data_IF_253750623195
#
_entry.id   IF_253750623195
#
_cell.length_a   1.000
_cell.length_b   1.000
_cell.length_c   1.000
_cell.angle_alpha   90.00
_cell.angle_beta   90.00
_cell.angle_gamma   90.00
#
_symmetry.space_group_name_H-M   'P 1'
#
loop_
_entity.id
_entity.type
_entity.pdbx_description
1 polymer ?
#
# COMPACT_ATOMS: atom_id res chain seq x y z
N UNK A 1 16.62 9.16 4.24
CA UNK A 1 16.52 8.44 2.67
C UNK A 1 17.11 6.85 2.74
N UNK A 2 18.39 6.91 3.14
CA UNK A 2 19.68 6.04 2.81
C UNK A 2 19.38 4.57 3.92
N UNK A 3 18.86 5.55 5.13
CA UNK A 3 18.35 4.56 6.40
C UNK A 3 17.35 3.70 5.74
N UNK A 4 16.20 4.67 5.53
CA UNK A 4 15.04 3.88 5.13
C UNK A 4 15.58 2.61 3.89
N UNK A 5 16.56 3.13 3.26
CA UNK A 5 16.64 2.27 2.14
C UNK A 5 17.20 0.67 2.48
N UNK A 6 18.07 0.98 3.47
CA UNK A 6 18.82 -0.26 3.92
C UNK A 6 18.24 -0.68 5.17
N UNK A 7 17.01 -0.15 6.20
CA UNK A 7 16.52 -1.04 6.63
C UNK A 7 15.43 -1.93 5.90
N UNK A 8 15.02 -1.30 4.52
CA UNK A 8 13.57 -1.92 3.56
C UNK A 8 14.86 -3.55 2.79
N UNK A 9 16.16 -3.09 2.53
CA UNK A 9 16.90 -4.20 1.87
C UNK A 9 17.30 -4.91 3.30
N UNK A 10 17.72 -4.95 4.08
CA UNK A 10 18.33 -5.40 5.50
C UNK A 10 17.22 -6.68 6.02
N UNK A 11 16.20 -6.09 6.13
CA UNK A 11 15.09 -7.05 6.38
C UNK A 11 14.25 -7.71 5.22
N UNK A 12 14.53 -7.35 3.95
CA UNK A 12 14.14 -8.60 2.91
C UNK A 12 14.93 -9.78 2.84
N UNK A 13 16.19 -9.44 2.57
CA UNK A 13 17.69 -10.14 3.45
C UNK A 13 17.38 -11.04 4.53
N UNK A 14 17.33 -10.60 5.92
CA UNK A 14 17.02 -11.33 6.59
C UNK A 14 15.44 -12.69 6.62
N UNK A 15 14.57 -11.82 6.09
CA UNK A 15 13.77 -12.73 5.62
C UNK A 15 13.81 -14.13 5.17
N UNK A 16 14.57 -13.81 4.23
CA UNK A 16 15.34 -14.81 3.02
C UNK A 16 16.04 -15.83 3.60
N UNK A 17 17.08 -15.60 4.19
CA UNK A 17 17.90 -15.95 5.46
C UNK A 17 17.40 -17.17 6.20
N UNK A 18 16.49 -16.88 6.92
CA UNK A 18 16.27 -17.28 8.00
C UNK A 18 14.26 -17.78 7.91
N UNK A 19 13.72 -17.49 7.09
CA UNK A 19 12.87 -18.26 6.27
C UNK A 19 12.56 -19.07 5.27
N UNK A 20 13.43 -19.63 4.81
CA UNK A 20 13.69 -20.31 3.47
C UNK A 20 12.59 -20.85 3.19
N UNK A 21 11.89 -20.95 1.83
CA UNK A 21 11.19 -21.83 1.29
C UNK A 21 9.80 -21.60 1.82
N UNK A 22 9.61 -20.21 2.85
CA UNK A 22 8.41 -19.67 3.25
C UNK A 22 7.88 -18.51 2.29
N UNK A 23 6.74 -18.32 1.71
CA UNK A 23 5.69 -17.22 1.29
C UNK A 23 6.05 -16.10 1.68
N UNK A 24 6.49 -15.29 0.70
CA UNK A 24 7.03 -13.74 1.65
C UNK A 24 6.64 -12.57 0.40
N UNK A 25 6.35 -12.81 -0.64
CA UNK A 25 6.23 -11.78 -1.74
C UNK A 25 6.87 -10.66 -1.50
N UNK A 26 8.83 -10.71 -1.58
CA UNK A 26 9.71 -9.78 -1.50
C UNK A 26 9.25 -8.53 -2.17
N UNK A 27 9.90 -8.05 -1.37
CA UNK A 27 9.71 -6.20 -1.79
C UNK A 27 11.17 -6.04 -3.37
N UNK A 28 12.18 -7.03 -2.97
CA UNK A 28 13.48 -7.05 -3.35
C UNK A 28 13.61 -6.22 -5.03
N UNK A 29 14.63 -5.95 -5.44
CA UNK A 29 14.56 -5.09 -6.49
C UNK A 29 13.56 -3.58 -6.14
N UNK A 30 12.78 -3.77 -5.53
CA UNK A 30 11.27 -2.30 -5.56
C UNK A 30 11.85 -1.89 -4.20
N UNK A 31 12.90 -1.62 -3.38
CA UNK A 31 13.03 -1.15 -1.98
C UNK A 31 13.05 -0.08 -1.81
N UNK A 32 13.02 1.05 -2.68
CA UNK A 32 13.12 2.48 -3.49
C UNK A 32 11.41 2.90 -2.33
N UNK A 33 10.46 1.99 -2.53
CA UNK A 33 9.22 2.34 -2.31
C UNK A 33 8.49 2.60 -0.41
N UNK A 34 9.82 2.17 0.05
CA UNK A 34 9.80 2.42 1.38
C UNK A 34 10.47 3.76 1.28
N UNK A 35 11.70 4.39 1.34
CA UNK A 35 11.63 5.84 1.23
C UNK A 35 10.84 6.84 0.67
N UNK A 36 9.90 6.02 -0.60
CA UNK A 36 9.45 6.69 -1.19
C UNK A 36 7.58 6.84 -0.28
N UNK A 37 7.41 6.13 0.45
CA UNK A 37 6.10 5.82 1.37
C UNK A 37 6.71 6.82 2.32
N UNK A 38 7.78 6.70 2.75
CA UNK A 38 8.07 7.68 4.38
C UNK A 38 8.38 9.20 4.17
N UNK A 39 8.56 9.30 2.80
CA UNK A 39 8.74 11.08 2.19
C UNK A 39 7.69 11.35 2.25
N UNK A 40 6.28 10.59 1.47
CA UNK A 40 4.77 10.96 1.59
C UNK A 40 4.29 11.14 3.15
N UNK A 41 4.63 10.00 3.70
CA UNK A 41 3.99 10.39 4.62
C UNK A 41 4.39 11.26 5.79
N UNK A 42 5.79 11.93 5.95
CA UNK A 42 6.48 12.92 6.42
C UNK A 42 5.54 14.42 5.48
N UNK A 43 5.98 14.22 4.25
CA UNK A 43 4.68 15.77 3.50
C UNK A 43 3.09 15.48 4.20
N UNK A 44 3.00 14.70 4.62
CA UNK A 44 1.34 14.38 4.64
C UNK A 44 1.33 14.74 6.18
N UNK A 45 2.14 14.66 7.42
CA UNK A 45 2.07 15.10 9.05
C UNK A 45 2.20 16.49 8.41
N UNK A 46 3.72 17.21 7.25
CA UNK A 46 3.89 18.18 8.00
C UNK A 46 2.64 19.42 6.98
N UNK A 47 1.81 18.58 6.80
CA UNK A 47 0.63 19.29 6.05
C UNK A 47 -0.66 19.25 6.94
N UNK A 48 -0.52 18.49 8.13
CA UNK A 48 -1.58 18.54 8.82
C UNK A 48 -2.69 17.33 8.85
N UNK A 49 -2.23 16.57 7.96
CA UNK A 49 -3.12 15.57 7.21
C UNK A 49 -3.17 14.46 8.73
N UNK A 50 -4.68 14.34 8.90
CA UNK A 50 -5.23 13.18 10.12
C UNK A 50 -5.02 11.72 9.82
N UNK A 51 -4.50 11.30 8.53
CA UNK A 51 -4.18 10.12 8.33
C UNK A 51 -4.26 9.69 6.53
N UNK A 52 -3.08 8.79 6.70
CA UNK A 52 -3.28 8.01 5.56
C UNK A 52 -3.45 6.96 5.63
N UNK A 53 -4.20 5.98 4.64
CA UNK A 53 -4.61 4.85 4.25
C UNK A 53 -4.30 4.18 3.57
N UNK A 54 -3.75 3.10 3.39
CA UNK A 54 -2.84 2.29 2.48
C UNK A 54 -3.71 0.93 2.09
N UNK A 55 -4.34 0.75 0.49
CA UNK A 55 -4.01 -0.53 0.05
C UNK A 55 -3.16 -1.54 -0.75
N UNK A 56 -2.69 -2.31 -0.83
CA UNK A 56 -1.99 -2.51 -1.17
C UNK A 56 -2.20 -4.43 -1.41
N UNK A 57 -1.33 -5.01 -2.65
CA UNK A 57 -1.07 -6.51 -2.66
C UNK A 57 -0.10 -6.78 -2.02
N UNK A 58 -0.27 -7.84 -2.36
CA UNK A 58 0.74 -9.39 -0.80
C UNK A 58 2.73 -8.41 -1.17
N UNK A 59 2.82 -8.14 -2.77
CA UNK A 59 4.27 -8.09 -2.93
C UNK A 59 4.97 -6.25 -1.73
N UNK A 60 5.92 -6.99 -1.15
CA UNK A 60 6.39 -5.83 -0.74
C UNK A 60 5.68 -5.21 1.05
N UNK A 61 4.35 -5.79 1.16
CA UNK A 61 3.61 -5.82 2.09
C UNK A 61 4.14 -6.15 3.73
N UNK A 62 4.69 -6.82 4.32
CA UNK A 62 5.08 -6.74 5.06
C UNK A 62 6.66 -5.67 5.48
N UNK A 63 7.45 -5.33 4.57
CA UNK A 63 7.81 -4.16 4.62
C UNK A 63 7.30 -3.15 4.74
N UNK A 64 6.56 -2.69 4.03
CA UNK A 64 4.90 -1.30 4.73
C UNK A 64 4.87 -1.69 5.75
N UNK A 65 4.38 -2.85 6.07
CA UNK A 65 3.76 -3.07 7.71
C UNK A 65 4.46 -2.90 8.72
N UNK A 66 6.11 -2.88 8.16
CA UNK A 66 7.32 -2.69 9.80
C UNK A 66 7.55 -1.52 9.51
N UNK A 67 8.03 -1.26 8.05
CA UNK A 67 9.02 0.05 8.05
C UNK A 67 7.92 1.54 7.81
N UNK A 68 7.03 1.20 7.83
CA UNK A 68 6.56 2.31 7.26
C UNK A 68 4.91 2.44 8.07
N UNK A 69 4.78 1.69 8.83
CA UNK A 69 2.77 1.43 9.45
C UNK A 69 3.19 1.10 11.18
N UNK A 70 4.53 0.76 11.13
CA UNK A 70 5.20 0.60 12.77
C UNK A 70 4.77 -1.22 13.66
N UNK A 71 4.72 -1.78 12.29
CA UNK A 71 4.62 -3.01 13.04
C UNK A 71 5.76 -3.74 13.26
N UNK A 72 5.95 -4.52 14.79
CA UNK A 72 6.65 -4.83 14.79
C UNK A 72 7.83 -5.70 14.32
N UNK A 73 9.35 -6.10 14.32
CA UNK A 73 9.63 -7.58 13.80
C UNK A 73 9.33 -8.65 14.76
N UNK A 74 9.48 -7.95 15.66
CA UNK A 74 8.94 -9.45 16.70
C UNK A 74 7.45 -9.82 15.98
N UNK A 75 6.29 -9.18 15.89
CA UNK A 75 5.29 -9.44 15.57
C UNK A 75 5.39 -10.48 14.29
N UNK A 76 6.10 -9.72 13.16
CA UNK A 76 6.27 -10.49 11.94
C UNK A 76 6.91 -11.96 12.02
N UNK A 77 8.24 -11.91 12.57
CA UNK A 77 9.13 -12.83 12.94
C UNK A 77 8.01 -14.07 13.82
N UNK A 78 7.45 -13.80 14.94
CA UNK A 78 6.27 -14.59 15.33
C UNK A 78 5.20 -15.64 14.07
N UNK A 79 4.37 -14.60 13.77
CA UNK A 79 4.07 -14.93 12.19
C UNK A 79 4.86 -15.98 11.05
N UNK A 80 5.50 -15.77 11.28
CA UNK A 80 6.49 -16.47 10.68
C UNK A 80 6.81 -18.32 11.18
N UNK A 81 7.02 -17.60 12.52
CA UNK A 81 7.48 -19.07 13.33
C UNK A 81 6.00 -19.78 13.61
N UNK A 82 5.12 -19.54 13.40
CA UNK A 82 4.18 -20.27 14.24
C UNK A 82 3.62 -20.04 15.28
N UNK A 83 4.01 -19.11 15.84
CA UNK A 83 4.04 -19.02 17.47
C UNK A 83 2.87 -17.37 17.63
N UNK A 84 2.68 -16.99 16.58
CA UNK A 84 2.02 -15.54 16.79
C UNK A 84 0.24 -16.64 17.51
N UNK A 85 0.09 -15.41 18.64
CA UNK A 85 -1.21 -15.87 19.38
C UNK A 85 -2.47 -15.88 18.29
N UNK A 86 -3.12 -16.90 18.18
CA UNK A 86 -4.37 -16.80 17.73
C UNK A 86 -5.54 -15.16 17.62
N UNK A 87 -5.56 -15.05 16.34
CA UNK A 87 -6.83 -13.49 16.53
C UNK A 87 -7.58 -14.18 17.27
N UNK A 88 -7.96 -13.26 18.58
CA UNK A 88 -9.31 -13.67 19.05
C UNK A 88 -9.95 -13.29 18.11
N UNK A 89 -10.89 -14.57 17.47
CA UNK A 89 -12.60 -14.07 16.69
C UNK A 89 -12.26 -14.62 15.56
N UNK A 90 -10.99 -15.24 14.77
CA UNK A 90 -10.57 -15.40 13.57
C UNK A 90 -10.31 -16.72 13.11
N UNK A 91 -10.81 -17.33 12.42
CA UNK A 91 -10.04 -18.59 12.18
C UNK A 91 -8.68 -18.64 11.46
N UNK A 92 -7.76 -17.80 11.40
CA UNK A 92 -6.53 -17.75 11.28
C UNK A 92 -6.13 -17.27 9.87
N UNK A 93 -5.75 -16.11 9.42
CA UNK A 93 -5.49 -15.89 8.00
C UNK A 93 -4.11 -15.73 7.59
N UNK A 94 -3.79 -15.53 6.55
CA UNK A 94 -1.91 -16.35 6.08
C UNK A 94 -1.79 -14.41 6.72
N UNK A 95 -0.49 -14.04 7.03
CA UNK A 95 0.22 -13.40 7.95
C UNK A 95 0.64 -12.00 6.89
N UNK A 96 0.02 -12.33 5.11
CA UNK A 96 0.16 -10.92 4.33
C UNK A 96 -1.07 -10.87 4.14
N UNK A 97 -1.82 -11.23 4.62
CA UNK A 97 -3.01 -10.30 4.39
C UNK A 97 -3.58 -9.39 5.42
N UNK A 98 -3.27 -9.30 6.60
CA UNK A 98 -3.51 -8.86 7.87
C UNK A 98 -2.83 -7.31 7.47
N UNK A 99 -3.82 -6.49 7.60
CA UNK A 99 -3.20 -5.16 8.15
C UNK A 99 -3.24 -4.58 9.61
N UNK A 100 -2.54 -3.43 9.34
CA UNK A 100 -2.39 -2.88 10.68
C UNK A 100 -3.11 -1.14 10.55
N UNK A 101 -2.69 -0.63 11.91
CA UNK A 101 -2.68 0.94 12.32
C UNK A 101 -1.53 1.16 13.62
N UNK A 102 -1.03 2.23 13.03
CA UNK A 102 -0.19 2.77 13.39
C UNK A 102 -0.25 4.41 13.27
N UNK A 103 1.13 4.87 14.27
CA UNK A 103 1.40 6.54 13.97
C UNK A 103 2.64 6.61 12.99
N UNK A 104 2.77 7.60 12.19
CA UNK A 104 3.58 7.86 11.32
C UNK A 104 4.33 9.23 12.41
N UNK A 105 5.75 9.59 12.69
CA UNK A 105 6.16 10.64 13.34
C UNK A 105 7.11 11.44 11.97
N UNK A 106 6.48 13.05 11.61
CA UNK A 106 7.71 13.52 10.84
C UNK A 106 9.11 13.96 11.42
N UNK A 107 9.95 14.25 10.40
CA UNK A 107 11.19 15.28 10.54
C UNK A 107 11.33 15.91 11.90
N UNK A 108 9.99 16.62 11.61
CA UNK A 108 9.69 17.98 12.29
C UNK A 108 8.80 17.37 13.70
N UNK A 109 8.83 16.08 13.99
CA UNK A 109 7.77 15.76 14.97
C UNK A 109 6.27 16.03 15.04
N UNK A 110 6.08 15.99 13.86
CA UNK A 110 4.34 16.19 13.53
C UNK A 110 3.73 14.75 13.00
N UNK A 111 2.42 14.61 13.35
CA UNK A 111 1.93 13.33 13.26
C UNK A 111 0.71 12.81 12.82
N UNK A 112 0.95 11.79 11.68
CA UNK A 112 -0.17 11.29 11.20
C UNK A 112 -0.26 9.71 11.38
N UNK A 113 -2.11 9.59 11.79
CA UNK A 113 -2.54 8.32 11.48
C UNK A 113 -1.96 7.49 10.50
N UNK A 114 -1.27 6.07 10.34
CA UNK A 114 -1.26 5.08 9.22
C UNK A 114 -1.88 4.22 9.17
N UNK A 115 -2.56 3.78 8.80
CA UNK A 115 -3.84 2.59 8.48
C UNK A 115 -2.86 1.71 6.88
N UNK A 116 -3.08 0.36 7.30
CA UNK A 116 -2.70 -0.50 6.28
C UNK A 116 -3.99 -1.61 6.39
N UNK A 117 -4.99 -1.22 5.15
CA UNK A 117 -6.33 -2.37 5.23
C UNK A 117 -5.84 -3.67 5.15
N UNK A 118 -6.22 -4.67 5.63
CA UNK A 118 -6.37 -5.66 5.00
C UNK A 118 -7.16 -6.25 3.89
N UNK A 119 -6.42 -7.44 3.41
CA UNK A 119 -6.82 -7.42 1.94
C UNK A 119 -6.93 -9.20 1.56
N UNK A 120 -7.30 -9.76 0.67
CA UNK A 120 -7.80 -10.59 0.33
C UNK A 120 -6.66 -11.28 -0.64
N UNK A 121 -6.99 -12.38 -1.05
CA UNK A 121 -6.10 -12.73 -2.49
C UNK A 121 -6.39 -12.28 -3.85
N UNK A 122 -7.64 -11.84 -3.82
CA UNK A 122 -7.87 -11.03 -4.66
C UNK A 122 -8.16 -9.72 -5.26
N UNK A 123 -6.23 -9.81 -6.46
CA UNK A 123 -5.54 -8.80 -6.79
C UNK A 123 -6.69 -7.76 -6.87
N UNK A 124 -6.24 -6.26 -6.69
CA UNK A 124 -7.71 -5.02 -6.75
C UNK A 124 -8.49 -5.22 -6.34
N UNK A 125 -9.04 -6.20 -5.51
CA UNK A 125 -10.08 -5.95 -4.95
C UNK A 125 -10.04 -5.00 -3.52
N UNK A 126 -8.83 -4.65 -3.60
CA UNK A 126 -9.06 -3.79 -1.99
C UNK A 126 -9.19 -2.05 -2.24
N UNK A 127 -9.18 -2.13 -3.44
CA UNK A 127 -9.08 -0.59 -4.29
C UNK A 127 -10.24 0.15 -3.57
N UNK A 128 -11.89 -0.12 -4.51
CA UNK A 128 -12.95 -0.26 -3.70
C UNK A 128 -13.21 0.53 -2.20
N UNK A 129 -12.57 -1.00 -1.82
CA UNK A 129 -12.59 -1.09 -0.46
C UNK A 129 -11.88 -0.08 0.23
N UNK A 130 -10.72 0.65 0.35
CA UNK A 130 -9.97 1.51 0.75
C UNK A 130 -10.79 2.75 0.52
N UNK A 131 -11.09 3.03 -0.99
CA UNK A 131 -11.67 4.05 -1.16
C UNK A 131 -12.71 4.60 -0.31
N UNK A 132 -13.72 3.77 -0.29
CA UNK A 132 -15.01 3.81 0.80
C UNK A 132 -14.54 3.73 2.51
N UNK A 133 -13.68 2.91 3.16
CA UNK A 133 -12.88 3.42 4.06
C UNK A 133 -12.58 4.53 4.43
N UNK A 134 -11.49 5.35 3.31
CA UNK A 134 -10.89 6.74 3.59
C UNK A 134 -12.43 7.92 3.25
N UNK A 135 -13.54 7.66 2.49
CA UNK A 135 -14.44 8.22 2.27
C UNK A 135 -15.15 8.55 3.87
N UNK A 136 -15.17 7.10 4.54
CA UNK A 136 -16.02 7.18 5.87
C UNK A 136 -15.07 7.57 6.74
N UNK A 137 -13.79 7.71 6.87
CA UNK A 137 -12.50 8.53 7.78
C UNK A 137 -12.98 10.08 7.85
N UNK A 138 -12.75 10.53 6.45
CA UNK A 138 -13.48 11.59 6.20
C UNK A 138 -14.60 12.37 6.26
N UNK A 139 -15.97 11.65 6.21
CA UNK A 139 -17.01 11.98 6.82
C UNK A 139 -17.15 11.87 8.32
N UNK A 140 -16.48 11.26 9.29
CA UNK A 140 -16.05 11.54 10.13
C UNK A 140 -15.27 12.77 11.08
N UNK A 141 -14.29 13.21 10.26
CA UNK A 141 -13.72 14.02 10.50
C UNK A 141 -14.68 15.28 9.88
N UNK A 142 -14.69 15.62 9.07
CA UNK A 142 -16.34 16.45 8.81
C UNK A 142 -17.32 17.00 9.83
N UNK A 143 -17.96 15.96 10.28
CA UNK A 143 -18.35 16.34 11.50
C UNK A 143 -17.63 16.58 12.74
N UNK A 144 -17.23 16.90 12.91
CA UNK A 144 -16.27 16.68 13.94
C UNK A 144 -15.61 18.53 13.41
N UNK A 145 -15.84 19.16 11.89
CA UNK A 145 -15.76 20.44 11.49
C UNK A 145 -14.49 20.65 10.63
N UNK A 146 -13.98 19.18 10.74
CA UNK A 146 -12.49 19.27 9.82
C UNK A 146 -12.71 19.52 8.06
N UNK A 147 -12.65 20.53 7.66
CA UNK A 147 -12.41 20.62 6.38
C UNK A 147 -11.64 20.00 5.08
N UNK A 148 -12.16 19.59 4.03
CA UNK A 148 -11.54 19.39 2.40
C UNK A 148 -11.55 17.70 2.82
N UNK A 149 -10.18 17.35 2.76
CA UNK A 149 -9.58 15.99 2.59
C UNK A 149 -8.73 15.59 3.65
N UNK A 150 -9.38 15.43 5.05
CA UNK A 150 -7.96 15.25 5.84
C UNK A 150 -7.16 13.75 5.59
N UNK A 151 -7.69 13.16 5.25
CA UNK A 151 -7.23 11.30 4.70
C UNK A 151 -6.92 11.41 3.55
N UNK A 152 -5.76 10.99 3.60
CA UNK A 152 -4.80 10.31 1.86
C UNK A 152 -5.20 9.18 1.70
N UNK A 153 -5.84 8.63 0.68
CA UNK A 153 -5.39 7.07 -0.09
C UNK A 153 -4.28 6.63 -0.35
N UNK A 154 -3.97 5.69 -0.73
CA UNK A 154 -2.58 5.34 -1.34
C UNK A 154 -2.97 3.72 -1.68
N UNK A 155 -3.03 3.57 -3.05
CA UNK A 155 -3.22 2.36 -3.29
C UNK A 155 -1.94 2.16 -4.27
N UNK A 156 -1.55 0.72 -3.62
CA UNK A 156 0.36 -0.03 -4.16
C UNK A 156 0.06 -0.92 -4.67
N UNK A 157 0.20 -1.05 -6.21
CA UNK A 157 -0.51 -1.72 -7.19
C UNK A 157 0.76 -2.68 -7.50
N UNK A 158 0.81 -3.89 -8.25
CA UNK A 158 1.76 -4.64 -9.05
C UNK A 158 0.90 -4.09 -10.30
N UNK A 159 2.15 -4.13 -11.97
CA UNK A 159 1.68 -3.89 -12.81
C UNK A 159 0.93 -4.33 -13.79
N UNK A 160 1.48 -5.89 -13.57
CA UNK A 160 0.45 -6.99 -14.52
C UNK A 160 -1.43 -6.43 -13.63
N UNK A 161 -1.32 -6.88 -12.13
CA UNK A 161 -3.09 -6.37 -11.84
C UNK A 161 -3.66 -4.76 -12.35
N UNK A 162 -2.60 -3.84 -12.41
CA UNK A 162 -3.31 -2.78 -12.66
C UNK A 162 -3.56 -2.31 -13.69
N UNK A 163 -2.88 -3.25 -14.88
CA UNK A 163 -3.03 -2.77 -16.30
C UNK A 163 -4.25 -3.86 -16.72
N UNK A 164 -4.14 -5.09 -16.31
CA UNK A 164 -5.11 -6.25 -16.45
C UNK A 164 -6.29 -6.39 -15.63
N UNK A 165 -7.00 -5.67 -14.54
CA UNK A 165 -8.20 -6.08 -13.64
C UNK A 165 -8.78 -4.87 -14.24
N UNK A 166 -10.08 -5.02 -14.21
CA UNK A 166 -10.48 -4.18 -14.88
C UNK A 166 -11.56 -3.33 -13.34
N UNK A 167 -11.61 -4.09 -12.49
CA UNK A 167 -12.17 -3.56 -11.31
C UNK A 167 -10.74 -2.20 -11.12
N UNK A 168 -9.80 -2.01 -11.53
CA UNK A 168 -8.60 -0.55 -11.99
C UNK A 168 -9.21 0.22 -12.37
N UNK A 169 -10.10 0.07 -13.57
CA UNK A 169 -10.46 1.08 -14.57
C UNK A 169 -11.56 1.64 -13.44
N UNK A 170 -12.40 0.89 -13.31
CA UNK A 170 -13.73 1.21 -12.55
C UNK A 170 -13.70 2.18 -11.44
N UNK A 171 -12.61 1.40 -10.18
CA UNK A 171 -11.78 2.80 -9.39
C UNK A 171 -11.72 4.15 -9.73
N UNK A 172 -10.76 3.99 -11.05
CA UNK A 172 -10.61 4.62 -11.63
C UNK A 172 -11.78 6.31 -12.13
N UNK A 173 -12.64 5.43 -12.41
CA UNK A 173 -14.20 6.05 -13.20
C UNK A 173 -14.65 7.08 -12.06
N UNK A 174 -14.52 6.35 -10.84
CA UNK A 174 -15.25 6.91 -9.16
C UNK A 174 -14.69 8.12 -8.72
N UNK A 175 -13.39 8.57 -9.47
CA UNK A 175 -12.45 9.18 -8.73
C UNK A 175 -13.20 10.74 -8.75
N UNK A 176 -13.83 11.49 -9.91
CA UNK A 176 -14.55 12.36 -9.83
C UNK A 176 -16.47 12.48 -9.53
N UNK A 177 -16.63 11.45 -9.16
CA UNK A 177 -18.01 11.63 -8.65
C UNK A 177 -18.35 12.10 -7.46
N UNK A 178 -19.65 12.71 -7.40
CA UNK A 178 -19.28 13.59 -6.23
C UNK A 178 -20.04 12.52 -4.70
N UNK A 179 -20.26 11.14 -5.07
CA UNK A 179 -20.45 10.11 -3.93
C UNK A 179 -19.24 9.54 -3.56
N UNK A 180 -18.82 9.35 -4.17
CA UNK A 180 -17.50 8.46 -4.84
C UNK A 180 -16.09 9.32 -3.82
N UNK A 181 -15.74 10.47 -4.27
CA UNK A 181 -14.22 11.09 -4.46
C UNK A 181 -13.50 10.97 -2.51
N UNK A 182 -13.19 10.99 -2.89
CA UNK A 182 -11.86 11.50 -1.55
C UNK A 182 -10.80 12.56 -1.73
N UNK A 183 -10.70 13.31 -2.67
CA UNK A 183 -10.23 14.24 -3.29
C UNK A 183 -9.00 13.79 -3.97
N UNK A 184 -8.56 12.87 -4.48
CA UNK A 184 -7.48 11.90 -4.91
C UNK A 184 -7.15 10.64 -4.35
N UNK A 185 -6.34 10.12 -5.24
CA UNK A 185 -5.84 8.96 -4.71
C UNK A 185 -4.30 8.89 -5.16
N UNK A 186 -3.48 8.46 -4.21
CA UNK A 186 -2.31 8.31 -4.97
C UNK A 186 -2.21 6.88 -4.92
N UNK A 187 -1.90 6.46 -6.50
CA UNK A 187 -1.82 5.53 -7.01
C UNK A 187 -0.14 5.16 -7.18
N UNK A 188 0.54 3.72 -6.46
CA UNK A 188 1.80 3.71 -6.71
C UNK A 188 1.70 2.27 -7.57
N UNK A 189 2.51 2.17 -8.93
CA UNK A 189 2.46 0.86 -9.65
C UNK A 189 4.12 0.48 -8.86
N UNK A 190 4.25 -0.70 -8.63
CA UNK A 190 5.61 -1.46 -8.59
C UNK A 190 5.71 -2.44 -9.95
N UNK A 191 6.43 -1.99 -10.80
CA UNK A 191 6.24 -2.60 -11.93
C UNK A 191 7.85 -3.57 -12.00
N UNK A 192 7.89 -4.96 -11.66
CA UNK A 192 8.20 -5.77 -11.62
C UNK A 192 8.79 -6.85 -12.81
N UNK A 193 7.58 -6.38 -13.67
CA UNK A 193 7.00 -7.26 -15.09
C UNK A 193 6.60 -8.48 -15.00
N UNK A 194 6.37 -8.81 -13.38
CA UNK A 194 5.78 -10.22 -13.37
C UNK A 194 4.17 -10.61 -13.25
N UNK A 195 3.77 -11.31 -14.06
CA UNK A 195 2.16 -11.33 -14.47
C UNK A 195 2.47 -13.18 -14.15
N UNK A 196 2.48 -13.37 -13.04
CA UNK A 196 2.26 -14.89 -13.05
C UNK A 196 3.39 -16.08 -13.84
N UNK A 197 2.95 -16.54 -14.67
CA UNK A 197 3.61 -17.17 -15.92
C UNK A 197 3.82 -16.53 -17.54
N UNK A 198 3.12 -15.23 -17.43
CA UNK A 198 3.19 -14.93 -18.80
C UNK A 198 4.75 -14.03 -19.07
N UNK A 199 4.86 -13.90 -20.07
CA UNK A 199 6.47 -13.21 -20.31
C UNK A 199 6.18 -12.21 -20.51
N UNK A 200 6.71 -11.21 -20.07
CA UNK A 200 6.66 -9.25 -20.06
C UNK A 200 6.07 -9.05 -21.43
N UNK A 201 6.65 -9.70 -22.62
CA UNK A 201 6.49 -9.26 -23.70
C UNK A 201 5.06 -9.56 -24.71
N UNK A 202 4.25 -10.72 -23.95
CA UNK A 202 2.69 -10.68 -24.17
C UNK A 202 1.54 -10.46 -22.31
N UNK A 203 2.80 -9.61 -21.54
CA UNK A 203 1.64 -9.20 -20.55
C UNK A 203 0.91 -7.91 -20.74
N UNK A 204 1.43 -7.17 -21.90
CA UNK A 204 0.48 -6.02 -21.99
C UNK A 204 0.80 -5.03 -23.41
N UNK A 205 -0.36 -4.63 -23.58
CA UNK A 205 -0.06 -3.60 -25.05
C UNK A 205 0.37 -2.62 -25.00
N UNK A 206 0.09 -2.11 -24.01
CA UNK A 206 1.26 -0.58 -23.63
C UNK A 206 2.44 -0.68 -23.41
N UNK A 207 3.31 0.23 -23.44
CA UNK A 207 4.57 0.13 -22.92
C UNK A 207 4.68 0.48 -21.50
N UNK A 208 3.82 0.82 -20.57
CA UNK A 208 3.32 0.98 -19.32
C UNK A 208 2.06 0.56 -18.66
N UNK A 209 2.60 -0.10 -18.11
CA UNK A 209 1.39 -0.46 -17.19
C UNK A 209 0.09 0.83 -16.43
N UNK A 210 0.67 1.98 -15.98
CA UNK A 210 0.50 3.51 -15.84
C UNK A 210 -0.47 3.56 -17.12
N UNK A 211 -0.27 3.60 -18.23
CA UNK A 211 -1.14 4.35 -19.55
C UNK A 211 -2.56 3.78 -19.61
N UNK A 212 -3.06 3.20 -18.41
CA UNK A 212 -4.65 3.19 -18.21
C UNK A 212 -5.25 4.61 -16.91
N UNK A 213 -4.26 5.08 -16.80
CA UNK A 213 -4.45 6.17 -15.45
C UNK A 213 -4.97 8.16 -17.09
N UNK A 214 -4.12 7.55 -17.95
CA UNK A 214 -4.95 8.33 -19.17
C UNK A 214 -6.18 8.45 -19.66
N UNK A 215 -6.94 7.81 -18.81
CA UNK A 215 -8.58 7.78 -19.12
C UNK A 215 -9.18 8.61 -18.64
N UNK A 216 -8.49 9.00 -17.75
CA UNK A 216 -8.94 10.41 -16.25
C UNK A 216 -8.26 11.32 -16.42
N UNK A 217 -7.21 11.63 -17.02
CA UNK A 217 -6.19 12.56 -17.37
C UNK A 217 -5.06 12.67 -16.22
N UNK A 218 -4.96 11.48 -15.27
CA UNK A 218 -4.36 11.79 -14.36
C UNK A 218 -2.64 12.28 -14.43
N UNK A 219 -2.00 12.66 -13.71
CA UNK A 219 -0.89 13.12 -14.04
C UNK A 219 0.08 11.51 -13.45
N UNK A 220 0.77 11.11 -14.02
CA UNK A 220 1.72 10.33 -14.52
C UNK A 220 3.40 10.43 -14.04
N UNK A 221 3.75 9.71 -13.26
CA UNK A 221 5.21 9.98 -12.57
C UNK A 221 5.89 8.87 -13.04
N UNK A 222 7.22 9.12 -13.80
CA UNK A 222 8.02 7.58 -14.30
C UNK A 222 9.24 7.93 -13.58
N UNK A 223 9.45 6.83 -12.69
CA UNK A 223 10.66 6.83 -11.73
C UNK A 223 11.78 5.64 -11.99
N UNK A 224 12.72 5.32 -12.66
CA UNK A 224 13.56 4.52 -13.06
C UNK A 224 14.69 4.02 -11.50
#
# INVERSE_FOLDING_TARGET
>A
MLSKLVEAEAFEHFLQTKYLGQKRFSLEGGESLIPLLDAVLDKAANKDLKGVAIGMAHRGRLNVLTNIAGKSYAQIFREFSGTAAPYEGGSGDVKYHLGTEGVFTSDSGKQTQVYVAANPSHLEAANTVLEGIVRAKQDVYREQGVEGHPVLPILIHGDAAFAGQGIVMETLQMADLKAYTTGGTLHIVVNNQIGFTTDPRFSRSTPYPSDIAKSIDAPIFHVN
#
